data_IF_134982399430
#
_entry.id   IF_134982399430
#
_cell.length_a   1.000
_cell.length_b   1.000
_cell.length_c   1.000
_cell.angle_alpha   90.00
_cell.angle_beta   90.00
_cell.angle_gamma   90.00
#
_symmetry.space_group_name_H-M   'P 1'
#
loop_
_entity.id
_entity.type
_entity.pdbx_description
1 polymer ?
#
# COMPACT_ATOMS: atom_id res chain seq x y z
N UNK A 1 23.75 -7.27 7.57
CA UNK A 1 23.10 -6.17 6.10
C UNK A 1 21.76 -6.73 6.62
N UNK A 2 20.96 -6.01 6.95
CA UNK A 2 19.38 -5.74 6.75
C UNK A 2 18.58 -6.51 5.54
N UNK A 3 19.00 -7.30 5.15
CA UNK A 3 18.59 -7.72 3.26
C UNK A 3 17.09 -7.01 3.49
N UNK A 4 16.84 -6.26 2.47
CA UNK A 4 15.14 -5.74 2.58
C UNK A 4 14.75 -6.84 1.14
N UNK A 5 13.02 -7.07 1.04
CA UNK A 5 12.83 -7.50 0.51
C UNK A 5 12.80 -7.02 -1.21
N UNK A 6 12.91 -7.06 -2.78
CA UNK A 6 12.76 -6.18 -3.54
C UNK A 6 11.14 -5.82 -3.61
N UNK A 7 11.04 -4.50 -4.04
CA UNK A 7 10.21 -4.19 -4.25
C UNK A 7 9.77 -3.43 -5.56
N UNK A 8 8.48 -3.91 -6.47
CA UNK A 8 8.51 -3.81 -7.75
C UNK A 8 7.36 -2.60 -7.93
N UNK A 9 7.08 -1.12 -8.24
CA UNK A 9 5.59 -0.38 -8.25
C UNK A 9 5.04 -0.92 -9.81
N UNK A 10 3.52 -1.21 -9.55
CA UNK A 10 3.02 -1.30 -10.51
C UNK A 10 1.90 -0.63 -10.95
N UNK A 11 2.24 0.82 -10.53
CA UNK A 11 1.72 2.25 -10.40
C UNK A 11 1.06 2.23 -9.63
N UNK A 12 0.02 2.98 -9.63
CA UNK A 12 -0.83 3.46 -8.44
C UNK A 12 -0.56 3.61 -7.30
N UNK A 13 -1.06 2.89 -6.65
CA UNK A 13 -0.46 2.42 -5.08
C UNK A 13 -0.23 0.94 -5.07
N UNK A 14 -0.13 0.20 -6.56
CA UNK A 14 0.40 -1.17 -6.51
C UNK A 14 1.38 -1.58 -6.30
N UNK A 15 2.04 -2.34 -5.04
CA UNK A 15 3.03 -2.62 -5.03
C UNK A 15 3.36 -4.09 -4.73
N UNK A 16 4.60 -4.80 -5.87
CA UNK A 16 4.41 -6.11 -5.47
C UNK A 16 5.95 -6.19 -4.86
N UNK A 17 6.03 -6.77 -3.79
CA UNK A 17 6.96 -7.72 -3.13
C UNK A 17 7.17 -9.07 -3.10
N UNK A 18 8.66 -9.18 -3.73
CA UNK A 18 9.26 -10.43 -3.87
C UNK A 18 10.41 -10.94 -2.30
N UNK A 19 9.77 -11.77 -2.04
CA UNK A 19 10.27 -12.08 -0.89
C UNK A 19 11.81 -13.11 -1.33
N UNK A 20 12.85 -13.15 -0.31
CA UNK A 20 14.09 -13.36 -0.46
C UNK A 20 13.44 -15.65 -0.32
N UNK A 21 12.75 -16.15 0.03
CA UNK A 21 12.46 -17.44 0.28
C UNK A 21 11.55 -17.42 -0.85
N UNK A 22 11.64 -16.56 -2.11
CA UNK A 22 10.78 -16.80 -2.90
C UNK A 22 9.27 -16.56 -3.88
N UNK A 23 8.38 -16.36 -2.10
CA UNK A 23 7.23 -15.84 -2.03
C UNK A 23 6.62 -14.69 -2.76
N UNK A 24 5.37 -14.11 -3.06
CA UNK A 24 5.33 -13.15 -3.91
C UNK A 24 4.43 -12.39 -3.08
N UNK A 25 4.34 -11.16 -2.54
CA UNK A 25 3.03 -10.79 -2.03
C UNK A 25 2.85 -9.44 -2.76
N UNK A 26 1.30 -9.22 -2.93
CA UNK A 26 0.72 -8.03 -3.55
C UNK A 26 0.09 -6.88 -2.98
N UNK A 27 0.78 -5.79 -2.10
CA UNK A 27 -0.22 -4.97 -1.43
C UNK A 27 -1.16 -3.97 -2.65
N UNK A 28 -2.12 -3.24 -2.49
CA UNK A 28 -3.06 -3.25 -3.33
C UNK A 28 -3.40 -3.93 -4.60
N UNK A 29 -4.40 -5.10 -4.48
CA UNK A 29 -4.19 -5.51 -5.84
C UNK A 29 -5.11 -4.92 -6.88
N UNK A 30 -4.75 -4.48 -7.85
CA UNK A 30 -5.30 -3.46 -8.81
C UNK A 30 -4.01 -3.69 -9.92
N UNK A 31 -3.96 -4.63 -10.85
CA UNK A 31 -3.25 -4.78 -11.87
C UNK A 31 -3.99 -4.63 -13.28
N UNK A 32 -5.00 -5.61 -13.46
CA UNK A 32 -5.77 -5.60 -14.53
C UNK A 32 -6.31 -4.31 -15.25
N UNK A 33 -6.89 -3.79 -14.41
CA UNK A 33 -8.01 -2.60 -13.95
C UNK A 33 -6.66 -1.30 -13.95
N UNK A 34 -5.74 -1.76 -13.63
CA UNK A 34 -5.05 -0.47 -13.18
C UNK A 34 -4.05 0.46 -14.35
N UNK A 35 -4.44 1.34 -15.15
CA UNK A 35 -4.06 2.18 -16.49
C UNK A 35 -2.80 2.36 -16.43
N UNK A 36 -2.32 2.45 -15.03
CA UNK A 36 -1.16 2.69 -14.90
C UNK A 36 0.29 1.64 -14.98
N UNK A 37 -0.46 0.12 -14.85
CA UNK A 37 0.55 -0.95 -14.62
C UNK A 37 0.71 -1.34 -16.36
N UNK A 38 2.16 -1.48 -16.51
CA UNK A 38 2.71 -2.07 -17.62
C UNK A 38 2.19 -3.82 -17.60
N UNK A 39 1.52 -3.44 -19.23
CA UNK A 39 1.25 -5.10 -19.93
C UNK A 39 2.21 -6.16 -19.56
N UNK A 40 3.26 -5.87 -19.54
CA UNK A 40 4.04 -7.19 -19.33
C UNK A 40 3.98 -7.73 -17.80
N UNK A 41 3.74 -6.80 -16.53
CA UNK A 41 3.75 -7.06 -15.10
C UNK A 41 2.32 -7.55 -14.85
N UNK A 42 1.09 -7.34 -15.60
CA UNK A 42 -0.27 -8.07 -15.48
C UNK A 42 -0.34 -9.29 -15.24
N UNK A 43 0.63 -10.21 -15.23
CA UNK A 43 1.09 -11.78 -15.23
C UNK A 43 2.25 -11.90 -13.85
N UNK A 44 1.66 -12.06 -12.64
CA UNK A 44 2.03 -12.01 -11.50
C UNK A 44 3.08 -13.15 -11.51
N UNK A 45 2.87 -14.08 -12.46
CA UNK A 45 3.29 -15.62 -12.46
C UNK A 45 3.30 -16.13 -11.12
N UNK A 46 3.39 -15.96 -10.09
CA UNK A 46 2.68 -16.35 -8.65
C UNK A 46 2.26 -15.00 -7.90
N UNK A 47 1.62 -15.63 -7.12
CA UNK A 47 1.02 -14.45 -5.88
C UNK A 47 0.77 -15.57 -4.83
N UNK A 48 1.62 -15.34 -3.60
CA UNK A 48 1.27 -16.05 -2.79
C UNK A 48 0.44 -15.51 -0.99
N UNK A 49 0.50 -13.59 -1.27
CA UNK A 49 -0.43 -13.38 -0.46
C UNK A 49 -0.98 -12.04 -1.02
N UNK A 50 -1.94 -11.53 -0.42
CA UNK A 50 -2.25 -9.95 -1.04
C UNK A 50 -2.78 -9.27 0.37
N UNK A 51 -2.66 -8.00 0.51
CA UNK A 51 -2.56 -6.75 1.40
C UNK A 51 -3.58 -5.70 0.89
N UNK A 52 -4.59 -5.58 1.40
CA UNK A 52 -5.61 -4.94 1.09
C UNK A 52 -5.57 -3.92 2.16
N UNK A 53 -5.78 -2.43 1.78
CA UNK A 53 -5.49 -1.51 2.80
C UNK A 53 -7.44 -0.69 3.12
N UNK A 54 -7.70 -0.59 1.72
CA UNK A 54 -9.14 0.29 2.47
C UNK A 54 -9.90 -0.71 0.54
N UNK A 55 -11.26 -0.46 0.23
CA UNK A 55 -12.28 -0.99 -0.13
C UNK A 55 -12.42 -0.19 -1.79
N UNK A 56 -11.53 0.71 -1.88
CA UNK A 56 -11.97 1.46 -3.25
C UNK A 56 -11.19 0.47 -4.30
N UNK A 57 -12.02 0.55 -5.75
CA UNK A 57 -11.85 0.16 -6.48
C UNK A 57 -10.77 -0.10 -7.20
N UNK A 58 -9.71 1.36 -7.40
CA UNK A 58 -8.77 1.54 -7.52
C UNK A 58 -7.21 1.26 -6.50
N UNK A 59 -7.41 0.07 -5.51
CA UNK A 59 -6.51 -0.62 -4.42
C UNK A 59 -7.60 -1.83 -4.49
N UNK A 60 -8.61 -2.22 -4.56
CA UNK A 60 -8.63 -3.74 -4.69
C UNK A 60 -9.44 -4.09 -5.63
N UNK A 61 -9.60 -3.34 -7.05
CA UNK A 61 -10.66 -3.87 -8.23
C UNK A 61 -10.38 -5.42 -8.47
N UNK A 62 -8.97 -5.78 -8.66
CA UNK A 62 -8.60 -7.00 -9.21
C UNK A 62 -8.51 -8.55 -8.23
N UNK A 63 -9.08 -7.87 -6.91
CA UNK A 63 -9.01 -8.62 -5.78
C UNK A 63 -9.23 -10.29 -5.71
N UNK A 64 -10.63 -10.26 -6.36
CA UNK A 64 -11.53 -11.11 -6.01
C UNK A 64 -10.44 -12.21 -7.45
N UNK A 65 -10.39 -11.51 -8.52
CA UNK A 65 -9.42 -12.40 -10.06
C UNK A 65 -8.43 -12.96 -9.73
N UNK A 66 -7.95 -12.23 -8.91
CA UNK A 66 -6.91 -12.39 -8.57
C UNK A 66 -6.60 -13.58 -7.70
N UNK A 67 -7.25 -13.50 -6.46
CA UNK A 67 -7.71 -14.42 -5.86
C UNK A 67 -8.22 -15.82 -6.18
N UNK A 68 -9.02 -16.18 -7.39
CA UNK A 68 -9.14 -16.99 -7.83
C UNK A 68 -8.10 -18.07 -8.81
N UNK A 69 -7.38 -16.74 -9.15
CA UNK A 69 -5.97 -17.16 -10.51
C UNK A 69 -5.10 -17.72 -10.00
N UNK A 70 -4.51 -16.79 -8.98
CA UNK A 70 -3.46 -17.85 -8.02
C UNK A 70 -3.61 -18.47 -6.62
N UNK A 71 -4.54 -18.40 -6.06
CA UNK A 71 -5.27 -19.08 -4.69
C UNK A 71 -3.74 -18.52 -3.80
N UNK A 72 -3.56 -17.88 -3.30
CA UNK A 72 -3.15 -17.41 -2.67
C UNK A 72 -3.13 -17.98 -0.89
N UNK A 73 -1.87 -17.91 -0.46
CA UNK A 73 -2.23 -18.53 0.99
C UNK A 73 -2.73 -17.50 1.91
N UNK A 74 -2.89 -16.57 1.62
CA UNK A 74 -3.34 -15.30 2.80
C UNK A 74 -4.03 -13.78 2.19
N UNK A 75 -5.11 -13.82 2.31
CA UNK A 75 -5.31 -12.17 1.88
C UNK A 75 -6.18 -11.41 2.90
N UNK A 76 -5.05 -10.36 3.24
CA UNK A 76 -5.27 -9.61 4.62
C UNK A 76 -6.00 -8.77 4.08
N UNK A 77 -7.12 -8.33 4.49
CA UNK A 77 -7.85 -6.82 4.99
C UNK A 77 -8.71 -6.96 5.96
N UNK A 78 -9.15 -5.41 6.29
CA UNK A 78 -10.22 -5.65 7.54
C UNK A 78 -11.71 -6.61 7.39
N UNK A 79 -11.59 -6.41 8.75
CA UNK A 79 -13.23 -8.17 9.00
C UNK A 79 -13.91 -7.30 7.68
N UNK A 80 -14.41 -6.24 7.40
CA UNK A 80 -15.32 -5.98 6.21
C UNK A 80 -15.33 -6.63 4.77
N UNK A 81 -13.64 -5.89 4.77
CA UNK A 81 -13.33 -6.46 3.04
C UNK A 81 -13.14 -7.86 3.05
N UNK A 82 -12.94 -8.74 3.96
CA UNK A 82 -12.87 -9.85 3.97
C UNK A 82 -13.70 -10.69 3.80
N UNK A 83 -15.06 -10.13 4.74
CA UNK A 83 -16.08 -10.98 4.53
C UNK A 83 -17.00 -10.84 3.55
N UNK A 84 -16.43 -9.88 2.61
CA UNK A 84 -17.31 -9.31 1.28
C UNK A 84 -16.46 -10.35 0.07
N UNK A 85 -15.06 -10.30 0.37
CA UNK A 85 -14.24 -11.06 -0.60
C UNK A 85 -14.64 -12.73 -0.29
N UNK A 86 -15.14 -13.19 0.75
CA UNK A 86 -15.50 -14.65 1.34
C UNK A 86 -17.09 -14.87 0.55
N UNK A 87 -17.91 -13.48 0.59
CA UNK A 87 -19.46 -13.62 -0.35
C UNK A 87 -18.66 -14.06 -1.84
N UNK A 88 -17.86 -13.58 -2.74
CA UNK A 88 -16.85 -13.38 -3.89
C UNK A 88 -16.71 -14.51 -4.16
N UNK A 89 -16.48 -15.90 -2.87
CA UNK A 89 -16.02 -17.12 -3.14
C UNK A 89 -14.48 -16.86 -2.68
N UNK A 90 -13.60 -16.03 -2.49
CA UNK A 90 -11.94 -15.67 -2.00
C UNK A 90 -11.90 -16.85 -0.96
N UNK A 91 -11.06 -17.86 -0.75
CA UNK A 91 -10.84 -18.34 0.31
C UNK A 91 -9.69 -17.61 0.94
N UNK A 92 -9.50 -18.23 1.81
CA UNK A 92 -7.75 -18.00 2.63
C UNK A 92 -7.55 -16.28 3.11
N UNK A 93 -8.92 -15.65 3.62
CA UNK A 93 -8.88 -14.53 4.30
C UNK A 93 -8.34 -14.61 5.71
N UNK A 94 -7.71 -13.31 5.76
CA UNK A 94 -7.17 -13.65 6.85
C UNK A 94 -7.87 -12.00 7.63
N UNK A 95 -9.10 -11.69 8.19
CA UNK A 95 -9.63 -10.43 8.59
C UNK A 95 -8.17 -9.92 9.73
N UNK A 96 -8.54 -8.21 10.06
CA UNK A 96 -7.52 -7.72 10.89
C UNK A 96 -8.48 -6.01 11.13
N UNK A 97 -8.24 -5.81 12.26
CA UNK A 97 -8.53 -4.62 12.80
C UNK A 97 -7.29 -3.60 12.90
N UNK A 98 -7.86 -2.20 13.10
CA UNK A 98 -6.60 -1.29 13.75
C UNK A 98 -6.01 -1.70 14.71
N UNK A 99 -4.63 -1.81 14.96
CA UNK A 99 -3.74 -1.89 16.08
C UNK A 99 -3.74 -3.58 15.96
N UNK A 100 -4.28 -4.42 14.97
CA UNK A 100 -4.10 -5.63 15.17
C UNK A 100 -2.72 -6.25 14.59
N UNK A 101 -1.95 -7.18 14.91
CA UNK A 101 -1.19 -8.26 13.64
C UNK A 101 -1.05 -8.84 14.05
N UNK A 102 -0.97 -9.78 12.74
CA UNK A 102 -0.61 -10.96 12.31
C UNK A 102 0.79 -11.37 11.60
N UNK A 103 0.96 -13.43 11.51
CA UNK A 103 2.43 -13.25 10.57
C UNK A 103 1.98 -13.56 9.50
N UNK A 104 2.29 -12.82 8.44
CA UNK A 104 2.11 -13.48 7.10
C UNK A 104 3.22 -13.85 6.20
N UNK A 105 3.67 -15.13 5.90
CA UNK A 105 4.79 -15.58 5.15
C UNK A 105 6.37 -15.52 5.86
N UNK A 106 5.88 -15.21 7.75
CA UNK A 106 7.15 -15.20 7.83
C UNK A 106 7.41 -13.57 8.35
N UNK A 107 6.33 -13.16 7.75
CA UNK A 107 6.72 -11.28 8.47
C UNK A 107 5.91 -10.75 9.22
N UNK A 108 6.06 -10.26 10.06
CA UNK A 108 4.71 -9.26 11.24
C UNK A 108 4.13 -8.08 10.01
N UNK A 109 2.61 -8.73 9.80
CA UNK A 109 1.59 -7.62 9.31
C UNK A 109 0.89 -6.95 10.49
N UNK A 110 0.87 -5.68 10.88
CA UNK A 110 0.69 -4.68 11.51
C UNK A 110 -0.45 -3.85 10.86
N UNK A 111 -1.61 -3.92 10.90
CA UNK A 111 -2.89 -2.91 10.38
C UNK A 111 -2.55 -1.52 11.25
N UNK A 112 -2.72 -0.49 10.86
CA UNK A 112 -2.51 0.93 11.03
C UNK A 112 -3.67 1.86 10.47
N UNK A 113 -3.70 2.91 11.70
CA UNK A 113 -4.81 3.97 10.81
C UNK A 113 -4.47 4.45 9.92
N UNK A 114 -5.35 4.78 8.90
CA UNK A 114 -5.39 5.65 7.98
C UNK A 114 -6.56 6.45 8.02
N UNK A 115 -6.07 8.15 7.36
CA UNK A 115 -7.56 8.71 7.22
C UNK A 115 -8.24 9.29 6.23
N UNK A 116 -8.79 8.09 5.25
CA UNK A 116 -9.67 7.88 4.08
C UNK A 116 -10.88 7.22 4.74
N UNK A 117 -11.37 7.41 3.76
CA UNK A 117 -12.93 6.58 3.74
C UNK A 117 -12.54 5.03 2.70
N UNK A 118 -13.90 4.38 2.81
CA UNK A 118 -13.38 2.57 2.62
C UNK A 118 -15.21 2.32 2.07
N UNK A 119 -15.48 2.92 0.85
CA UNK A 119 -16.53 2.43 0.37
C UNK A 119 -16.44 1.34 -0.52
N UNK A 120 -16.94 0.49 -0.68
CA UNK A 120 -16.64 -0.35 -1.83
C UNK A 120 -18.09 0.03 -2.73
N UNK A 121 -17.43 -0.46 -4.15
CA UNK A 121 -18.13 -0.58 -5.36
C UNK A 121 -17.42 -1.28 -6.15
N UNK A 122 -18.18 -1.80 -7.08
CA UNK A 122 -17.23 -2.70 -8.17
C UNK A 122 -16.48 -1.72 -9.23
N UNK A 123 -17.11 -0.51 -9.08
CA UNK A 123 -16.23 0.57 -10.54
C UNK A 123 -16.47 2.01 -10.00
N UNK A 124 -16.28 2.14 -8.09
CA UNK A 124 -16.32 3.70 -7.71
C UNK A 124 -17.36 4.28 -8.00
N UNK A 125 -18.57 3.61 -8.43
CA UNK A 125 -20.03 4.09 -8.46
C UNK A 125 -21.00 4.14 -7.60
N UNK A 126 -21.69 5.04 -7.06
CA UNK A 126 -23.14 4.51 -6.18
C UNK A 126 -23.75 3.14 -7.05
N UNK A 127 -24.63 2.40 -5.85
CA UNK A 127 -24.58 2.09 -4.82
C UNK A 127 -22.82 1.84 -4.06
N UNK A 128 -22.74 2.63 -3.24
CA UNK A 128 -21.58 2.06 -2.43
C UNK A 128 -21.68 1.04 -0.80
N UNK A 129 -21.05 0.31 -0.69
CA UNK A 129 -21.56 -1.09 0.56
C UNK A 129 -20.21 0.12 1.45
N UNK A 130 -20.64 -0.52 2.92
CA UNK A 130 -19.46 -0.15 3.95
C UNK A 130 -18.25 -1.75 3.31
N UNK A 131 -17.11 -0.70 3.57
CA UNK A 131 -15.71 -1.58 3.19
C UNK A 131 -14.85 -1.48 4.60
N UNK A 132 -15.05 -1.00 5.80
CA UNK A 132 -14.69 -1.03 7.05
C UNK A 132 -13.94 0.39 6.78
N UNK A 133 -13.28 0.53 8.07
CA UNK A 133 -12.08 1.67 7.67
C UNK A 133 -10.83 1.49 7.18
N UNK A 134 -10.74 2.53 6.58
CA UNK A 134 -9.14 2.74 5.96
C UNK A 134 -7.79 2.59 6.92
N UNK A 135 -7.17 1.75 6.48
CA UNK A 135 -5.53 1.44 6.98
C UNK A 135 -4.14 1.79 6.25
N UNK A 136 -3.38 1.45 6.91
CA UNK A 136 -2.23 1.07 6.09
C UNK A 136 -1.58 -0.20 7.14
N UNK A 137 -0.11 -0.81 6.31
CA UNK A 137 0.17 -2.15 7.05
C UNK A 137 1.90 -1.38 7.56
N UNK A 138 2.35 -1.65 8.54
CA UNK A 138 3.43 -1.87 8.95
C UNK A 138 4.04 -2.93 8.79
N UNK A 139 5.30 -3.64 7.84
CA UNK A 139 5.68 -4.57 7.76
C UNK A 139 6.80 -5.00 8.20
N UNK A 140 7.12 -5.89 9.49
CA UNK A 140 8.13 -6.41 9.54
C UNK A 140 8.72 -7.58 8.88
N UNK A 141 9.97 -7.50 8.26
CA UNK A 141 10.55 -8.62 7.67
C UNK A 141 11.09 -9.19 8.65
N UNK A 142 11.57 -11.11 8.69
CA UNK A 142 12.43 -11.35 9.15
C UNK A 142 13.39 -11.49 9.84
N UNK A 143 14.27 -10.68 8.83
CA UNK A 143 15.69 -9.59 8.44
C UNK A 143 15.88 -8.41 9.52
N UNK A 144 14.22 -8.06 10.07
CA UNK A 144 14.35 -6.89 11.06
C UNK A 144 13.88 -5.63 10.34
N UNK A 145 13.87 -5.55 8.84
CA UNK A 145 14.10 -4.47 7.94
C UNK A 145 12.68 -4.38 8.02
N UNK A 146 12.04 -2.83 8.51
CA UNK A 146 10.76 -2.61 8.69
C UNK A 146 10.29 -1.54 7.57
N UNK A 147 9.28 -1.57 7.07
CA UNK A 147 8.46 -0.55 6.04
C UNK A 147 6.82 -0.28 6.32
N UNK A 148 6.76 0.84 5.75
CA UNK A 148 4.96 1.72 6.16
C UNK A 148 4.42 1.73 4.26
N UNK A 149 3.56 1.14 4.21
CA UNK A 149 2.65 1.37 3.32
C UNK A 149 1.26 1.94 4.02
N UNK A 150 1.26 3.18 3.73
CA UNK A 150 -0.14 4.46 3.86
C UNK A 150 -1.35 3.77 3.45
N UNK A 151 -1.18 2.84 2.33
CA UNK A 151 -2.55 2.73 1.56
C UNK A 151 -3.13 4.58 1.52
N UNK A 152 -4.43 4.71 1.39
CA UNK A 152 -4.73 6.06 0.91
C UNK A 152 -4.87 6.71 2.45
N UNK A 153 -4.35 7.89 2.51
CA UNK A 153 -4.17 8.71 3.81
C UNK A 153 -4.49 10.55 3.79
N UNK A 154 -5.03 10.68 4.26
CA UNK A 154 -4.54 12.69 4.61
C UNK A 154 -3.24 12.31 5.77
N UNK A 155 -2.54 13.40 6.03
CA UNK A 155 -1.69 13.53 6.79
C UNK A 155 -2.21 13.73 8.44
N UNK A 156 -1.98 12.78 9.36
CA UNK A 156 -2.25 12.80 10.54
C UNK A 156 -1.53 12.60 12.07
N UNK A 157 -1.27 13.24 12.74
CA UNK A 157 -0.34 13.64 14.24
C UNK A 157 0.17 11.95 14.18
N UNK A 158 -0.36 11.35 14.65
CA UNK A 158 -0.43 9.77 15.19
C UNK A 158 1.07 9.10 14.27
N UNK A 159 0.94 9.42 12.83
CA UNK A 159 2.14 9.05 12.08
C UNK A 159 3.33 8.53 12.84
N UNK A 160 3.70 10.08 14.38
CA UNK A 160 4.70 9.97 14.54
C UNK A 160 4.79 8.93 16.27
N UNK A 161 3.28 8.30 16.03
CA UNK A 161 3.26 6.72 17.13
C UNK A 161 3.98 5.92 16.28
N UNK A 162 3.54 5.72 14.69
CA UNK A 162 3.98 4.53 14.20
C UNK A 162 5.89 4.62 13.95
N UNK A 163 6.26 5.96 13.68
CA UNK A 163 7.52 5.83 14.03
C UNK A 163 8.37 5.52 15.46
N UNK A 164 7.66 5.84 16.65
CA UNK A 164 8.02 5.56 17.55
C UNK A 164 8.04 4.29 18.02
N UNK A 165 6.56 3.32 17.41
CA UNK A 165 6.20 1.73 17.77
C UNK A 165 7.21 0.78 16.55
N UNK A 166 7.02 1.43 15.95
CA UNK A 166 7.84 0.66 14.37
C UNK A 166 9.28 0.98 13.94
N UNK A 167 9.22 1.98 13.97
CA UNK A 167 10.68 2.56 13.20
C UNK A 167 10.37 2.17 12.00
N UNK A 168 9.44 2.20 11.35
CA UNK A 168 10.13 1.72 9.78
C UNK A 168 11.41 2.59 9.19
N UNK A 169 11.85 1.98 8.04
CA UNK A 169 13.06 2.26 7.30
C UNK A 169 12.45 3.09 6.16
N UNK A 170 11.40 2.20 5.64
CA UNK A 170 11.12 3.42 3.87
C UNK A 170 9.17 3.43 4.04
N UNK A 171 8.98 4.27 3.40
CA UNK A 171 7.21 4.64 3.67
C UNK A 171 7.09 4.85 1.95
N UNK A 172 6.07 3.89 1.79
CA UNK A 172 4.99 4.10 0.16
C UNK A 172 4.29 5.03 0.63
N UNK A 173 4.21 6.66 0.22
CA UNK A 173 3.35 7.40 0.76
C UNK A 173 2.81 8.01 -0.52
N UNK A 174 0.96 8.25 -0.40
CA UNK A 174 0.48 9.30 -1.15
C UNK A 174 0.30 10.49 -1.68
N UNK A 175 0.63 10.82 -2.79
CA UNK A 175 1.07 12.25 -2.91
C UNK A 175 0.09 12.88 -4.31
N UNK A 176 -0.56 12.33 -4.69
CA UNK A 176 -1.19 12.49 -5.69
C UNK A 176 -2.35 14.04 -5.52
N UNK A 177 -2.53 14.18 -4.03
CA UNK A 177 -3.75 15.45 -3.86
C UNK A 177 -4.60 15.04 -3.70
N UNK A 178 -5.91 16.18 -4.10
CA UNK A 178 -7.13 16.03 -3.70
C UNK A 178 -8.11 15.18 -3.34
N UNK A 179 -7.49 13.29 -3.26
CA UNK A 179 -8.10 12.34 -2.14
C UNK A 179 -7.12 11.77 -1.23
N UNK A 180 -5.88 12.10 -1.50
CA UNK A 180 -4.79 12.03 -0.82
C UNK A 180 -3.98 13.22 -0.21
N UNK A 181 -2.63 12.74 0.28
CA UNK A 181 -1.56 13.93 0.90
C UNK A 181 -1.27 14.60 -0.77
N UNK A 182 -0.52 15.87 -0.60
CA UNK A 182 -0.38 16.26 -1.14
C UNK A 182 0.97 15.75 -1.27
N UNK A 183 2.16 16.73 -2.18
CA UNK A 183 3.86 16.27 -1.89
C UNK A 183 4.08 17.04 -0.51
N UNK A 184 3.61 18.24 -0.28
CA UNK A 184 4.34 18.84 0.98
C UNK A 184 3.44 18.48 2.36
N UNK A 185 2.32 17.66 2.23
CA UNK A 185 2.06 16.98 3.47
C UNK A 185 2.54 15.36 3.24
N UNK A 186 2.61 14.97 2.60
CA UNK A 186 3.47 13.71 2.32
C UNK A 186 5.15 13.96 2.90
N UNK A 187 6.19 14.99 2.69
CA UNK A 187 6.99 15.48 3.28
C UNK A 187 6.96 15.76 4.98
N UNK A 188 5.89 16.29 5.35
CA UNK A 188 5.80 16.25 6.70
C UNK A 188 5.36 14.29 7.48
N UNK A 189 4.55 14.11 6.61
CA UNK A 189 4.22 12.62 6.82
C UNK A 189 6.04 11.87 6.90
N UNK A 190 7.07 11.95 5.94
CA UNK A 190 8.37 11.11 6.00
C UNK A 190 8.79 11.90 7.85
N UNK A 191 8.67 12.81 7.92
CA UNK A 191 9.19 13.70 9.17
C UNK A 191 8.72 13.25 10.32
N UNK A 192 7.50 12.90 10.41
CA UNK A 192 6.55 12.80 11.46
C UNK A 192 6.91 10.92 11.65
N UNK A 193 7.29 9.93 10.30
CA UNK A 193 7.64 8.75 10.65
C UNK A 193 8.82 8.38 10.81
N UNK A 194 9.56 9.59 10.54
CA UNK A 194 11.38 9.18 10.81
C UNK A 194 11.66 8.70 9.90
N UNK A 195 11.26 8.32 8.55
CA UNK A 195 11.61 7.62 7.53
C UNK A 195 13.00 7.78 6.85
N UNK A 196 13.77 6.84 6.85
CA UNK A 196 14.89 7.32 6.28
C UNK A 196 14.73 7.47 4.51
N UNK A 197 13.57 6.54 3.99
CA UNK A 197 13.58 6.60 2.33
C UNK A 197 11.87 6.28 2.07
N UNK A 198 11.41 6.87 0.93
CA UNK A 198 9.88 7.20 0.50
C UNK A 198 10.31 6.71 -0.69
N UNK A 199 9.11 5.95 -0.81
CA UNK A 199 8.33 5.49 -2.31
C UNK A 199 6.98 6.44 -2.46
N UNK A 200 7.21 7.91 -3.12
CA UNK A 200 5.76 8.12 -3.74
C UNK A 200 5.26 7.27 -4.26
N UNK A 201 3.67 6.77 -4.15
CA UNK A 201 2.63 6.52 -5.04
C UNK A 201 1.33 7.00 -5.09
N UNK A 202 0.19 6.49 -5.69
CA UNK A 202 -1.24 7.42 -5.93
C UNK A 202 -0.67 8.95 -6.80
N UNK A 203 -0.01 8.61 -7.73
CA UNK A 203 0.25 9.88 -8.41
C UNK A 203 0.40 9.62 -9.74
N UNK A 204 -0.38 10.28 -10.75
CA UNK A 204 -0.21 10.38 -12.80
C UNK A 204 -1.15 9.42 -13.20
N UNK A 205 -2.15 8.51 -12.05
CA UNK A 205 -2.93 7.44 -12.56
C UNK A 205 -4.06 8.39 -13.25
N UNK A 206 -4.78 9.26 -12.93
CA UNK A 206 -5.69 10.01 -12.95
C UNK A 206 -5.67 11.53 -12.86
N UNK A 207 -5.88 11.94 -14.53
CA UNK A 207 -6.01 13.44 -14.47
C UNK A 207 -6.11 14.10 -13.25
N UNK A 208 -6.71 13.90 -12.25
CA UNK A 208 -6.79 14.88 -10.96
C UNK A 208 -6.07 13.86 -9.86
N UNK A 209 -4.97 13.82 -9.90
CA UNK A 209 -3.67 13.48 -9.17
C UNK A 209 -2.75 14.13 -9.81
N UNK A 210 -2.69 15.62 -9.16
CA UNK A 210 -1.69 16.68 -9.76
C UNK A 210 -0.70 16.71 -8.78
N UNK A 211 -0.61 16.00 -7.50
CA UNK A 211 0.75 15.47 -7.21
C UNK A 211 1.86 15.10 -8.13
N UNK A 212 3.21 15.49 -7.85
CA UNK A 212 4.52 15.03 -8.58
C UNK A 212 5.83 14.50 -8.04
N UNK A 213 6.01 13.70 -8.39
CA UNK A 213 7.51 12.55 -7.38
C UNK A 213 8.62 14.22 -7.05
N UNK A 214 8.83 15.00 -8.81
CA UNK A 214 9.30 15.78 -8.05
C UNK A 214 9.38 17.06 -7.30
N UNK A 215 7.90 16.95 -7.17
CA UNK A 215 7.47 18.20 -6.18
C UNK A 215 7.87 17.55 -4.87
N UNK A 216 7.35 16.68 -4.52
CA UNK A 216 8.07 16.21 -2.80
C UNK A 216 9.73 15.97 -2.79
N UNK A 217 10.37 15.51 -3.81
CA UNK A 217 11.53 15.62 -3.78
C UNK A 217 12.05 17.16 -3.47
N UNK A 218 11.19 18.21 -3.97
CA UNK A 218 11.65 20.14 -3.76
C UNK A 218 11.28 19.98 -2.17
N UNK A 219 10.25 19.35 -1.91
CA UNK A 219 9.61 19.72 -0.27
C UNK A 219 10.18 19.29 0.57
N UNK A 220 10.73 18.05 0.44
CA UNK A 220 11.60 17.26 1.28
C UNK A 220 13.12 18.28 2.00
N UNK A 221 13.14 18.86 0.36
CA UNK A 221 14.95 19.81 0.87
C UNK A 221 14.41 21.07 1.24
N UNK A 222 13.51 21.69 0.92
CA UNK A 222 13.00 22.87 1.81
C UNK A 222 12.51 22.70 3.05
N UNK A 223 11.87 22.25 3.36
CA UNK A 223 11.49 21.48 4.86
C UNK A 223 12.74 20.75 5.53
N UNK A 224 14.36 20.82 5.22
CA UNK A 224 15.33 19.85 5.53
C UNK A 224 15.16 18.47 5.91
N UNK A 225 14.49 18.32 5.40
CA UNK A 225 13.48 16.32 6.52
C UNK A 225 14.70 16.00 5.56
N UNK A 226 15.83 14.84 6.26
CA UNK A 226 16.50 13.63 5.87
C UNK A 226 16.17 12.73 5.49
N UNK A 227 15.33 12.69 4.15
CA UNK A 227 14.86 11.40 4.00
C UNK A 227 15.00 11.57 2.13
N UNK A 228 15.90 10.21 1.97
CA UNK A 228 15.70 10.25 0.45
C UNK A 228 14.76 9.48 -0.31
N UNK A 229 14.24 10.61 -1.52
CA UNK A 229 13.12 10.16 -2.32
C UNK A 229 13.28 9.14 -3.56
N UNK A 230 12.77 8.04 -3.23
CA UNK A 230 13.20 7.11 -4.46
C UNK A 230 11.97 6.93 -5.98
N UNK A 231 12.37 7.57 -6.84
CA UNK A 231 11.23 7.58 -7.95
C UNK A 231 11.23 6.38 -8.69
N UNK A 232 10.20 5.79 -8.69
CA UNK A 232 10.12 4.54 -9.43
C UNK A 232 9.10 5.01 -10.45
N UNK A 233 9.60 4.24 -11.40
CA UNK A 233 8.52 4.89 -13.01
C UNK A 233 7.37 2.90 -12.56
N UNK A 234 6.27 2.85 -13.13
CA UNK A 234 5.42 1.60 -13.39
C UNK A 234 6.27 0.60 -13.87
N UNK A 235 6.69 -0.57 -13.26
CA UNK A 235 7.74 -1.55 -13.64
C UNK A 235 8.79 -1.67 -13.28
N UNK A 236 9.15 -0.58 -12.62
CA UNK A 236 10.50 -0.27 -12.10
C UNK A 236 10.56 -0.75 -10.52
N UNK A 237 11.85 -1.14 -10.53
CA UNK A 237 12.16 -2.17 -8.94
C UNK A 237 13.13 -1.92 -8.16
N UNK A 238 12.52 -1.80 -6.61
CA UNK A 238 13.61 -0.99 -5.67
C UNK A 238 14.47 -2.08 -4.84
#
# INVERSE_FOLDING_TARGET
MNRRPKFTFLGHSTIRVDLESGEVVLIEPWVAGNPSCPKDHRDLGRLDAMLITHAHFDHMGDAVELARRYEPKLVVSSFEICAWLESQGVKNTAPMNLGGSQEVLGMKVSQVRADHSSGLSENGSAPFMDGGIASGYVVKMPSGYTFYHAGDTALFSDMQLLCELYRPELAFLPIGDRFTMDPHQAARACRYLGVRQVIPIHWGTFPLLTGAPADLGRELRDLGINCEMIQLQPGESY
#
